data_IF_298609671499
#
_entry.id   IF_298609671499
#
_cell.length_a   1.000
_cell.length_b   1.000
_cell.length_c   1.000
_cell.angle_alpha   90.00
_cell.angle_beta   90.00
_cell.angle_gamma   90.00
#
_symmetry.space_group_name_H-M   'P 1'
#
loop_
_entity.id
_entity.type
_entity.pdbx_description
1 polymer ?
#
# COMPACT_ATOMS: atom_id res chain seq x y z
N UNK A 1 -13.11 -42.56 -11.24
CA UNK A 1 -12.00 -42.46 -11.92
C UNK A 1 -11.53 -43.16 -12.44
N UNK A 2 -11.72 -42.96 -14.23
CA UNK A 2 -11.10 -44.59 -15.18
C UNK A 2 -9.62 -44.27 -14.90
N UNK A 3 -9.29 -45.45 -14.66
CA UNK A 3 -7.58 -45.61 -14.43
C UNK A 3 -7.09 -45.03 -15.60
N UNK A 4 -5.63 -44.43 -16.08
CA UNK A 4 -4.73 -43.63 -16.86
C UNK A 4 -3.75 -44.77 -17.02
N UNK A 5 -4.27 -45.05 -18.78
CA UNK A 5 -3.47 -45.94 -19.44
C UNK A 5 -2.23 -44.92 -20.27
N UNK A 6 -1.32 -45.48 -20.44
CA UNK A 6 -0.36 -44.77 -21.29
C UNK A 6 -0.57 -43.81 -22.85
N UNK A 7 -1.56 -44.35 -23.35
CA UNK A 7 -2.67 -44.04 -24.91
C UNK A 7 -3.08 -42.45 -23.93
N UNK A 8 -3.79 -42.76 -23.27
CA UNK A 8 -5.15 -41.87 -22.52
C UNK A 8 -4.61 -40.76 -21.98
N UNK A 9 -3.22 -41.22 -21.17
CA UNK A 9 -2.42 -39.80 -20.92
C UNK A 9 -2.28 -38.52 -21.21
N UNK A 10 -1.75 -38.62 -22.80
CA UNK A 10 -1.28 -37.67 -23.56
C UNK A 10 -2.46 -36.66 -24.24
N UNK A 11 -4.09 -37.46 -24.24
CA UNK A 11 -5.40 -36.58 -24.60
C UNK A 11 -5.43 -36.52 -23.11
N UNK A 12 -5.56 -36.67 -22.33
CA UNK A 12 -5.85 -35.80 -21.29
C UNK A 12 -5.40 -34.92 -20.51
N UNK A 13 -3.74 -35.25 -20.83
CA UNK A 13 -3.26 -34.30 -20.14
C UNK A 13 -3.22 -32.92 -21.61
N UNK A 14 -3.66 -33.18 -22.83
CA UNK A 14 -4.22 -31.93 -23.89
C UNK A 14 -5.61 -31.19 -23.11
N UNK A 15 -6.75 -31.96 -23.04
CA UNK A 15 -7.78 -32.08 -22.16
C UNK A 15 -7.53 -30.90 -20.73
N UNK A 16 -6.26 -31.44 -19.96
CA UNK A 16 -6.51 -30.32 -18.72
C UNK A 16 -5.53 -29.17 -18.86
N UNK A 17 -4.48 -28.97 -20.12
CA UNK A 17 -3.76 -27.67 -20.58
C UNK A 17 -4.83 -27.14 -21.09
N UNK A 18 -5.87 -27.59 -22.29
CA UNK A 18 -6.94 -26.94 -22.75
C UNK A 18 -7.77 -25.97 -21.72
N UNK A 19 -7.96 -26.71 -21.01
CA UNK A 19 -8.90 -26.40 -19.69
C UNK A 19 -8.20 -25.22 -18.75
N UNK A 20 -7.03 -25.34 -18.40
CA UNK A 20 -5.97 -24.56 -17.77
C UNK A 20 -5.81 -23.09 -18.11
N UNK A 21 -5.56 -23.30 -20.00
CA UNK A 21 -5.90 -22.06 -20.37
C UNK A 21 -7.29 -21.41 -20.46
N UNK A 22 -8.13 -21.83 -20.69
CA UNK A 22 -9.52 -21.18 -20.66
C UNK A 22 -9.66 -20.62 -19.57
N UNK A 23 -9.56 -21.58 -18.19
CA UNK A 23 -9.64 -20.65 -17.10
C UNK A 23 -8.42 -19.28 -16.98
N UNK A 24 -7.35 -19.49 -17.42
CA UNK A 24 -6.65 -18.47 -17.11
C UNK A 24 -6.89 -17.59 -17.88
N UNK A 25 -7.74 -17.39 -19.11
CA UNK A 25 -8.24 -16.87 -20.27
C UNK A 25 -9.45 -16.01 -19.80
N UNK A 26 -10.18 -16.95 -18.70
CA UNK A 26 -11.44 -16.38 -18.07
C UNK A 26 -11.36 -15.27 -17.25
N UNK A 27 -10.06 -15.59 -16.43
CA UNK A 27 -9.85 -14.77 -14.97
C UNK A 27 -9.48 -13.77 -16.02
N UNK A 28 -8.20 -13.61 -16.81
CA UNK A 28 -7.52 -12.03 -17.31
C UNK A 28 -8.27 -11.28 -18.05
N UNK A 29 -10.01 -11.60 -18.39
CA UNK A 29 -10.57 -10.82 -19.01
C UNK A 29 -11.08 -10.06 -17.69
N UNK A 30 -11.50 -10.81 -16.84
CA UNK A 30 -12.03 -10.38 -15.71
C UNK A 30 -11.58 -9.28 -15.61
N UNK A 31 -9.72 -9.25 -14.90
CA UNK A 31 -8.78 -8.52 -14.48
C UNK A 31 -8.68 -7.71 -15.24
N UNK A 32 -8.43 -7.36 -16.54
CA UNK A 32 -8.59 -6.43 -18.42
C UNK A 32 -9.70 -5.29 -17.74
N UNK A 33 -11.16 -6.07 -17.61
CA UNK A 33 -12.12 -5.37 -17.61
C UNK A 33 -11.99 -4.87 -16.08
N UNK A 34 -11.47 -4.89 -15.05
CA UNK A 34 -11.54 -4.68 -13.73
C UNK A 34 -10.60 -3.35 -13.94
N UNK A 35 -9.72 -3.62 -14.68
CA UNK A 35 -8.74 -2.22 -14.92
C UNK A 35 -9.00 -1.21 -15.99
N UNK A 36 -9.38 -1.59 -16.71
CA UNK A 36 -10.37 -0.52 -17.55
C UNK A 36 -11.53 0.39 -16.53
N UNK A 37 -12.07 -0.69 -16.15
CA UNK A 37 -13.47 0.00 -14.70
C UNK A 37 -12.74 0.54 -14.14
N UNK A 38 -11.20 0.38 -13.47
CA UNK A 38 -10.25 1.17 -12.80
C UNK A 38 -9.87 2.74 -13.58
N UNK A 39 -9.87 3.03 -15.19
CA UNK A 39 -8.72 3.28 -15.70
C UNK A 39 -9.83 4.56 -16.00
N UNK A 40 -10.78 4.37 -16.30
CA UNK A 40 -12.33 5.18 -16.42
C UNK A 40 -12.59 6.05 -15.12
N UNK A 41 -12.82 5.57 -13.98
CA UNK A 41 -12.99 6.01 -12.45
C UNK A 41 -11.41 6.78 -12.22
N UNK A 42 -10.34 6.52 -12.81
CA UNK A 42 -9.28 6.80 -11.99
C UNK A 42 -9.02 8.62 -11.46
N UNK A 43 -9.60 9.57 -12.39
CA UNK A 43 -9.77 10.90 -12.32
C UNK A 43 -10.67 11.20 -11.15
N UNK A 44 -11.78 10.09 -10.33
CA UNK A 44 -12.30 10.30 -9.33
C UNK A 44 -11.83 9.80 -8.09
N UNK A 45 -10.89 9.01 -7.84
CA UNK A 45 -9.92 8.73 -7.25
C UNK A 45 -8.97 9.70 -6.76
N UNK A 46 -8.20 10.23 -8.25
CA UNK A 46 -7.10 11.30 -7.76
C UNK A 46 -7.48 12.57 -8.99
N UNK A 47 -7.63 13.61 -8.68
CA UNK A 47 -8.09 15.18 -9.15
C UNK A 47 -6.82 15.76 -10.01
N UNK A 48 -5.72 14.54 -9.59
CA UNK A 48 -4.83 15.49 -10.51
C UNK A 48 -4.44 14.64 -12.04
N UNK A 49 -4.95 15.90 -12.59
CA UNK A 49 -4.55 15.28 -14.19
C UNK A 49 -3.61 14.78 -15.25
N UNK A 50 -2.18 15.82 -14.34
CA UNK A 50 -1.24 15.39 -14.79
C UNK A 50 -0.86 14.13 -15.45
N UNK A 51 -0.85 13.54 -14.83
CA UNK A 51 -0.60 11.91 -15.61
C UNK A 51 -1.42 11.30 -15.76
N UNK A 52 -2.72 11.13 -15.92
CA UNK A 52 -3.68 10.58 -16.56
C UNK A 52 -4.12 10.27 -17.46
N UNK A 53 -3.19 10.87 -18.62
CA UNK A 53 -2.87 10.65 -20.42
C UNK A 53 -1.83 9.64 -20.16
N UNK A 54 -0.72 9.68 -19.31
CA UNK A 54 0.79 8.57 -19.32
C UNK A 54 0.14 7.72 -18.61
N UNK A 55 -0.88 7.37 -17.89
CA UNK A 55 -1.78 6.20 -17.84
C UNK A 55 -1.83 5.65 -18.37
N UNK A 56 -3.21 6.13 -19.53
CA UNK A 56 -3.64 5.70 -20.31
C UNK A 56 -2.95 5.29 -21.31
N UNK A 57 -1.85 6.39 -21.91
CA UNK A 57 -0.91 5.82 -22.91
C UNK A 57 -0.74 4.00 -22.40
N UNK A 58 0.32 4.05 -21.10
CA UNK A 58 1.04 2.78 -20.68
C UNK A 58 -0.29 1.51 -20.37
N UNK A 59 -1.24 1.78 -20.07
CA UNK A 59 -2.16 0.66 -20.56
C UNK A 59 -2.92 0.35 -21.42
N UNK A 60 -2.63 1.04 -22.61
CA UNK A 60 -2.74 0.63 -24.19
C UNK A 60 -1.97 -0.32 -24.95
N UNK A 61 -1.43 -0.77 -24.39
CA UNK A 61 -0.27 -1.73 -25.29
C UNK A 61 -1.17 -3.21 -24.29
N UNK A 62 -1.39 -3.35 -23.32
CA UNK A 62 -1.70 -4.48 -22.62
C UNK A 62 -3.29 -4.55 -23.33
N UNK A 63 -4.29 -3.27 -23.38
CA UNK A 63 -4.85 -3.48 -23.46
C UNK A 63 -5.43 -4.33 -25.32
N UNK A 64 -4.59 -3.66 -26.22
CA UNK A 64 -4.73 -3.61 -27.47
C UNK A 64 -4.11 -5.48 -27.62
N UNK A 65 -3.55 -6.34 -26.47
CA UNK A 65 -3.71 -7.56 -26.73
C UNK A 65 -4.83 -8.36 -25.60
N UNK A 66 -5.80 -8.04 -25.32
CA UNK A 66 -6.74 -8.39 -24.48
C UNK A 66 -7.59 -9.95 -25.40
N UNK A 67 -7.31 -10.14 -26.79
CA UNK A 67 -7.42 -11.57 -26.98
C UNK A 67 -6.74 -12.30 -27.14
N UNK A 68 -5.37 -11.92 -26.61
CA UNK A 68 -3.87 -13.16 -26.56
C UNK A 68 -3.91 -13.73 -25.30
N UNK A 69 -3.42 -14.79 -25.01
CA UNK A 69 -3.53 -15.63 -23.60
C UNK A 69 -2.18 -14.66 -22.71
N UNK A 70 -2.97 -13.82 -22.49
CA UNK A 70 -2.01 -13.00 -21.40
C UNK A 70 -2.11 -13.69 -19.93
N UNK A 71 -1.17 -13.22 -19.19
CA UNK A 71 -1.32 -13.78 -17.37
C UNK A 71 -0.71 -12.56 -16.64
N UNK A 72 -1.37 -12.60 -16.08
CA UNK A 72 -1.12 -11.49 -14.39
C UNK A 72 -0.25 -11.45 -13.66
N UNK A 73 1.04 -11.70 -13.65
CA UNK A 73 2.27 -12.13 -12.36
C UNK A 73 2.48 -11.39 -11.63
N UNK A 74 3.40 -11.66 -9.79
CA UNK A 74 3.89 -11.08 -9.20
C UNK A 74 2.77 -10.01 -8.43
N UNK A 75 4.65 -9.06 -7.84
CA UNK A 75 3.77 -8.17 -6.86
C UNK A 75 2.65 -6.80 -7.43
N UNK A 76 2.37 -6.46 -8.19
CA UNK A 76 1.71 -5.30 -9.08
C UNK A 76 0.79 -5.99 -9.29
N UNK A 77 0.57 -7.12 -9.83
CA UNK A 77 -1.19 -7.60 -9.57
C UNK A 77 -2.30 -7.26 -8.66
N UNK A 78 -1.81 -6.90 -7.75
CA UNK A 78 -3.17 -6.18 -6.79
C UNK A 78 -3.83 -6.92 -5.64
N UNK A 79 -5.01 -6.96 -5.23
CA UNK A 79 -5.76 -7.35 -5.04
C UNK A 79 -6.50 -7.82 -6.04
N UNK A 80 -7.28 -7.71 -6.77
CA UNK A 80 -7.76 -8.64 -8.05
C UNK A 80 -6.70 -9.52 -8.78
N UNK A 81 -5.32 -9.52 -8.60
CA UNK A 81 -4.95 -10.86 -8.88
C UNK A 81 -3.93 -11.71 -8.27
N UNK A 82 -4.60 -11.01 -6.45
CA UNK A 82 -3.28 -12.25 -5.32
C UNK A 82 -4.80 -12.89 -4.96
N UNK A 83 -6.32 -12.76 -5.23
CA UNK A 83 -7.21 -12.60 -4.40
C UNK A 83 -8.09 -13.31 -5.22
N UNK A 84 -9.77 -13.60 -4.17
CA UNK A 84 -11.03 -13.89 -5.12
C UNK A 84 -11.48 -12.79 -5.49
N UNK A 85 -11.24 -11.79 -5.27
CA UNK A 85 -12.07 -10.30 -5.38
C UNK A 85 -13.26 -10.09 -6.72
N UNK A 86 -12.22 -10.33 -7.74
CA UNK A 86 -13.41 -10.79 -8.91
C UNK A 86 -14.58 -11.33 -8.94
N UNK A 87 -14.53 -12.96 -8.08
CA UNK A 87 -15.39 -13.53 -8.05
C UNK A 87 -16.35 -12.78 -6.70
N UNK A 88 -16.22 -11.86 -5.94
CA UNK A 88 -16.91 -11.52 -5.22
C UNK A 88 -17.74 -10.06 -5.34
N UNK A 89 -16.83 -9.35 -6.72
CA UNK A 89 -17.99 -8.47 -7.37
C UNK A 89 -18.32 -8.55 -8.44
N UNK A 90 -18.57 -9.68 -8.98
CA UNK A 90 -19.38 -10.75 -9.87
C UNK A 90 -20.86 -10.38 -10.06
N UNK A 91 -21.12 -9.97 -8.84
CA UNK A 91 -22.82 -9.92 -8.48
C UNK A 91 -23.39 -9.08 -7.14
N UNK A 92 -24.44 -8.63 -6.91
CA UNK A 92 -24.78 -8.27 -5.56
C UNK A 92 -24.75 -8.64 -4.56
N UNK A 93 -25.23 -10.07 -4.84
CA UNK A 93 -25.33 -10.35 -3.02
C UNK A 93 -23.80 -11.09 -2.99
N UNK A 94 -22.87 -11.52 -3.89
CA UNK A 94 -21.77 -11.26 -3.56
C UNK A 94 -20.22 -10.16 -2.76
N UNK A 95 -21.24 -9.27 -3.63
CA UNK A 95 -20.91 -7.99 -3.25
C UNK A 95 -20.69 -7.76 -1.81
N UNK A 96 -22.66 -7.45 -1.68
CA UNK A 96 -22.43 -7.24 -0.35
C UNK A 96 -21.77 -8.14 0.88
N UNK A 97 -21.77 -9.52 0.66
CA UNK A 97 -20.66 -10.02 1.60
C UNK A 97 -19.57 -9.34 1.63
N UNK A 98 -18.86 -9.07 0.68
CA UNK A 98 -18.10 -8.50 0.41
C UNK A 98 -17.64 -6.90 1.33
N UNK A 99 -18.79 -6.56 0.99
CA UNK A 99 -19.15 -5.17 2.04
C UNK A 99 -18.57 -5.58 3.88
N UNK A 100 -19.40 -6.59 3.67
CA UNK A 100 -19.34 -7.11 5.39
C UNK A 100 -17.73 -7.57 5.73
N UNK A 101 -17.24 -7.88 4.91
CA UNK A 101 -15.28 -8.78 5.29
C UNK A 101 -14.56 -7.28 4.76
N UNK A 102 -14.91 -6.45 4.38
CA UNK A 102 -14.28 -5.28 4.10
C UNK A 102 -14.31 -4.18 5.36
N UNK A 103 -15.76 -3.95 6.25
CA UNK A 103 -16.13 -3.76 7.40
C UNK A 103 -15.16 -4.40 8.69
N UNK A 104 -15.32 -5.16 8.24
CA UNK A 104 -14.58 -6.53 9.61
C UNK A 104 -12.98 -6.57 9.64
N UNK A 105 -12.25 -6.19 8.49
CA UNK A 105 -11.41 -6.33 8.29
C UNK A 105 -10.38 -4.92 8.04
N UNK A 106 -11.23 -4.13 7.79
CA UNK A 106 -10.96 -2.54 7.73
C UNK A 106 -10.53 -2.38 5.99
N UNK A 107 -10.96 -3.02 5.48
CA UNK A 107 -9.79 -2.88 4.13
C UNK A 107 -10.44 -2.38 2.94
N UNK A 108 -9.07 -1.30 2.90
CA UNK A 108 -9.73 -0.15 2.06
C UNK A 108 -9.68 1.15 2.59
N UNK A 109 -9.50 1.60 4.37
CA UNK A 109 -9.81 2.40 4.61
C UNK A 109 -8.44 3.28 4.37
N UNK A 110 -7.86 4.48 4.82
CA UNK A 110 -6.37 5.09 5.12
C UNK A 110 -6.07 4.36 6.15
N UNK A 111 -4.78 4.37 6.34
CA UNK A 111 -3.99 4.27 7.85
C UNK A 111 -4.27 5.80 8.36
N UNK A 112 -4.28 5.63 9.55
CA UNK A 112 -4.94 6.67 10.63
C UNK A 112 -5.63 7.79 10.21
N UNK A 113 -6.97 6.93 9.48
CA UNK A 113 -8.46 7.65 9.13
C UNK A 113 -9.25 8.10 10.45
N UNK A 114 -9.44 9.08 10.85
CA UNK A 114 -10.11 9.55 12.08
C UNK A 114 -11.48 9.60 11.90
N UNK A 115 -12.11 9.56 10.51
CA UNK A 115 -13.42 9.51 10.34
C UNK A 115 -14.32 8.45 10.12
N UNK A 116 -15.31 8.60 10.08
CA UNK A 116 -16.45 7.15 10.11
C UNK A 116 -15.36 6.37 8.49
N UNK A 117 -15.42 5.36 8.66
CA UNK A 117 -15.19 4.21 7.71
C UNK A 117 -16.72 3.78 6.71
N UNK A 118 -16.51 4.14 5.73
CA UNK A 118 -17.19 3.13 4.92
C UNK A 118 -17.51 2.39 4.00
N UNK A 119 -17.47 1.21 3.85
CA UNK A 119 -16.88 0.41 3.01
C UNK A 119 -17.41 0.32 1.45
N UNK A 120 -16.75 0.56 0.50
CA UNK A 120 -17.60 0.57 -0.91
C UNK A 120 -16.83 -0.40 -1.81
N UNK A 121 -16.93 -1.42 -1.90
CA UNK A 121 -16.60 -2.42 -2.69
C UNK A 121 -16.83 -2.05 -4.67
N UNK A 122 -17.18 -1.15 -4.61
CA UNK A 122 -17.36 -0.75 -6.13
C UNK A 122 -16.05 0.23 -6.40
N UNK A 123 -15.34 0.80 -5.19
CA UNK A 123 -14.43 1.63 -5.33
C UNK A 123 -12.61 0.80 -5.25
N UNK A 124 -13.00 -0.43 -4.94
CA UNK A 124 -11.90 -0.74 -4.41
C UNK A 124 -11.36 -2.29 -5.10
N UNK A 125 -9.84 -2.55 -5.33
CA UNK A 125 -8.93 -1.62 -4.71
C UNK A 125 -8.72 -0.28 -5.14
N UNK A 126 -8.67 0.88 -4.56
CA UNK A 126 -8.34 2.44 -4.67
C UNK A 126 -7.08 2.49 -6.10
N UNK A 127 -5.65 1.95 -5.07
CA UNK A 127 -4.66 2.08 -6.00
C UNK A 127 -4.76 0.76 -6.84
N UNK A 128 -3.79 1.03 -7.47
CA UNK A 128 -2.86 -0.03 -8.63
C UNK A 128 -0.99 0.56 -8.40
N UNK A 129 -0.16 -0.46 -8.28
CA UNK A 129 1.06 -0.66 -8.51
C UNK A 129 1.81 -0.46 -9.84
N UNK A 130 1.88 0.77 -10.66
CA UNK A 130 2.87 1.33 -11.96
C UNK A 130 3.82 1.61 -11.71
N UNK A 131 4.84 0.97 -12.89
CA UNK A 131 6.26 2.16 -13.18
C UNK A 131 6.02 3.07 -14.04
N UNK A 132 6.79 4.26 -13.79
CA UNK A 132 6.97 5.51 -14.51
C UNK A 132 7.68 5.25 -15.07
N UNK A 133 7.91 5.61 -16.59
CA UNK A 133 8.60 5.97 -17.55
C UNK A 133 8.87 7.10 -17.93
N UNK A 134 9.88 7.98 -18.59
CA UNK A 134 9.94 9.27 -19.19
C UNK A 134 9.08 9.81 -19.65
N UNK A 135 7.70 8.84 -20.62
CA UNK A 135 6.92 9.41 -21.45
C UNK A 135 5.52 8.32 -21.10
N UNK A 136 5.53 7.67 -20.15
CA UNK A 136 4.18 6.49 -19.98
C UNK A 136 4.16 6.18 -18.73
N UNK A 137 3.07 5.82 -17.92
CA UNK A 137 2.93 5.38 -16.36
C UNK A 137 2.59 3.69 -17.41
N UNK A 138 2.95 2.71 -16.59
CA UNK A 138 2.61 0.98 -16.96
C UNK A 138 2.45 0.37 -16.26
N UNK A 139 1.09 -0.27 -16.92
CA UNK A 139 1.00 -1.42 -15.54
C UNK A 139 2.05 -2.56 -15.34
N UNK A 140 2.39 -3.22 -14.40
CA UNK A 140 3.43 -4.25 -14.35
C UNK A 140 2.88 -5.41 -14.03
N UNK A 141 3.47 -6.56 -14.52
CA UNK A 141 3.48 -8.14 -14.04
C UNK A 141 2.42 -8.56 -15.77
N UNK A 142 2.17 -7.83 -16.26
CA UNK A 142 1.34 -8.48 -17.41
C UNK A 142 2.27 -9.04 -18.12
N UNK A 143 2.39 -10.65 -18.99
CA UNK A 143 2.72 -11.18 -19.74
C UNK A 143 1.98 -12.04 -20.61
N UNK A 144 2.50 -12.08 -22.12
CA UNK A 144 2.03 -13.16 -23.02
C UNK A 144 2.52 -14.21 -23.40
N UNK A 145 1.81 -15.58 -22.96
CA UNK A 145 2.48 -16.74 -23.12
C UNK A 145 2.20 -17.41 -24.24
N UNK A 146 3.44 -17.70 -25.03
CA UNK A 146 3.41 -18.32 -26.11
C UNK A 146 3.54 -20.28 -25.79
N UNK A 147 3.35 -20.68 -27.07
CA UNK A 147 3.37 -22.16 -27.18
C UNK A 147 5.01 -22.57 -27.75
N UNK A 148 4.84 -23.62 -27.22
CA UNK A 148 7.20 -24.02 -27.45
C UNK A 148 7.15 -23.74 -29.03
N UNK A 149 8.10 -22.79 -29.29
CA UNK A 149 8.47 -22.81 -30.89
C UNK A 149 7.53 -21.50 -31.88
N UNK A 150 6.50 -20.82 -31.13
CA UNK A 150 5.84 -20.30 -31.24
C UNK A 150 6.62 -18.94 -31.47
N UNK A 151 6.50 -17.82 -32.91
CA UNK A 151 7.24 -16.89 -33.33
C UNK A 151 7.06 -15.78 -32.63
N UNK A 152 7.50 -15.68 -31.46
CA UNK A 152 7.25 -14.49 -30.23
C UNK A 152 7.56 -12.54 -31.27
N UNK A 153 6.02 -11.75 -31.17
CA UNK A 153 6.14 -10.82 -31.62
C UNK A 153 7.24 -9.80 -31.40
N UNK A 154 7.93 -8.69 -32.23
CA UNK A 154 9.16 -8.18 -31.48
C UNK A 154 8.31 -7.14 -29.83
N UNK A 155 9.18 -7.52 -29.25
CA UNK A 155 9.25 -6.96 -27.89
C UNK A 155 8.79 -5.24 -28.26
N UNK A 156 7.77 -4.75 -27.83
CA UNK A 156 7.73 -3.69 -27.67
C UNK A 156 8.45 -2.73 -26.52
N UNK A 157 9.23 -2.08 -27.05
CA UNK A 157 10.46 -1.68 -26.20
C UNK A 157 10.15 -0.41 -25.81
N UNK A 158 9.30 -0.82 -24.58
CA UNK A 158 9.54 0.17 -23.69
C UNK A 158 11.24 0.66 -22.59
N UNK A 159 12.06 1.47 -23.35
CA UNK A 159 13.38 1.11 -22.29
C UNK A 159 13.30 0.97 -21.23
N UNK A 160 12.89 0.08 -20.12
CA UNK A 160 13.36 0.20 -19.07
C UNK A 160 14.15 1.37 -17.83
N UNK A 161 15.46 1.98 -18.75
CA UNK A 161 16.68 1.99 -18.70
C UNK A 161 16.17 3.62 -18.01
N UNK A 162 14.95 4.10 -18.75
CA UNK A 162 14.18 5.02 -18.45
C UNK A 162 13.11 5.07 -17.51
N UNK A 163 12.95 3.84 -17.17
CA UNK A 163 12.42 3.85 -15.19
C UNK A 163 13.05 4.59 -14.32
N UNK A 164 12.09 5.95 -14.35
CA UNK A 164 12.89 6.72 -12.98
C UNK A 164 12.32 5.83 -12.14
N UNK A 165 13.02 5.29 -11.25
CA UNK A 165 13.55 4.86 -10.03
C UNK A 165 13.06 6.23 -9.36
N UNK A 166 12.13 6.91 -8.79
CA UNK A 166 11.45 7.69 -7.94
C UNK A 166 11.92 6.63 -7.08
N UNK A 167 12.75 6.36 -6.08
CA UNK A 167 12.84 6.24 -4.97
C UNK A 167 12.26 6.44 -4.02
N UNK A 168 11.32 6.12 -3.29
CA UNK A 168 10.69 6.98 -1.97
C UNK A 168 11.73 8.33 -2.14
N UNK A 169 11.51 9.88 -2.58
CA UNK A 169 11.90 10.97 -1.87
C UNK A 169 12.30 10.87 -0.66
N UNK A 170 13.57 10.21 -0.10
CA UNK A 170 13.30 10.53 1.58
C UNK A 170 13.39 11.67 1.52
N UNK A 171 12.26 12.34 2.10
CA UNK A 171 11.38 13.85 2.08
C UNK A 171 13.23 14.52 2.81
N UNK A 172 13.78 15.34 2.00
CA UNK A 172 15.27 15.70 2.25
C UNK A 172 14.97 16.23 3.78
N UNK A 173 15.89 15.44 4.45
CA UNK A 173 15.76 15.16 6.22
C UNK A 173 15.10 16.78 6.45
N UNK A 174 13.85 17.20 7.04
CA UNK A 174 13.30 17.65 7.28
C UNK A 174 14.02 18.64 8.33
N UNK A 175 14.68 19.93 7.77
CA UNK A 175 15.53 20.58 9.10
C UNK A 175 15.14 20.27 10.21
N UNK A 176 16.80 19.63 10.95
CA UNK A 176 16.40 18.97 13.01
C UNK A 176 15.57 20.02 13.29
N UNK A 177 14.62 19.18 13.10
CA UNK A 177 13.41 20.01 13.90
C UNK A 177 14.08 20.59 15.25
N UNK A 178 13.81 21.70 16.04
CA UNK A 178 14.16 21.92 16.92
C UNK A 178 12.85 21.73 18.07
N UNK A 179 13.85 20.83 19.13
CA UNK A 179 12.76 20.87 20.59
C UNK A 179 12.43 22.17 20.52
N UNK A 180 10.60 22.29 21.12
CA UNK A 180 10.10 23.46 21.26
C UNK A 180 9.88 23.68 23.00
N UNK A 181 10.19 24.05 23.81
CA UNK A 181 9.53 24.54 24.96
C UNK A 181 8.02 25.31 25.37
N UNK A 182 7.62 23.78 25.89
CA UNK A 182 6.34 24.56 26.11
C UNK A 182 5.97 25.83 26.62
N UNK A 183 5.08 26.59 25.84
CA UNK A 183 5.11 27.78 26.20
C UNK A 183 3.66 28.56 26.43
N UNK A 184 2.75 27.38 27.34
CA UNK A 184 1.60 27.84 28.17
C UNK A 184 2.04 27.07 29.79
N UNK A 185 0.94 27.63 30.39
CA UNK A 185 0.71 27.10 32.05
C UNK A 185 0.42 25.60 32.15
N UNK A 186 1.12 25.02 32.26
CA UNK A 186 0.85 23.51 32.79
C UNK A 186 -0.15 22.99 33.83
N UNK A 187 -1.29 22.37 33.42
CA UNK A 187 -2.44 22.29 33.96
C UNK A 187 -2.28 20.69 34.01
N UNK A 188 -2.18 20.19 35.08
CA UNK A 188 -1.80 18.91 36.14
C UNK A 188 -3.08 18.21 35.67
N UNK A 189 -4.80 18.52 35.51
CA UNK A 189 -5.64 17.89 34.93
C UNK A 189 -6.04 17.96 33.32
N UNK A 190 -5.31 18.32 32.64
CA UNK A 190 -5.22 18.03 31.44
C UNK A 190 -3.64 18.32 30.79
N UNK A 191 -3.20 17.16 30.77
CA UNK A 191 -1.45 17.30 30.92
C UNK A 191 -1.18 17.68 29.34
N UNK A 192 -0.43 18.46 28.85
CA UNK A 192 -0.03 18.71 27.44
C UNK A 192 0.71 17.45 26.70
N UNK A 193 1.28 17.66 25.63
CA UNK A 193 1.95 17.07 25.02
C UNK A 193 3.09 18.04 24.40
N UNK A 194 4.53 16.84 25.37
CA UNK A 194 5.55 17.86 25.09
C UNK A 194 6.34 16.90 23.82
N UNK A 195 7.55 17.55 23.44
CA UNK A 195 8.55 17.67 22.91
C UNK A 195 9.63 16.97 23.54
N UNK A 196 10.18 15.83 23.21
CA UNK A 196 11.32 15.19 24.00
C UNK A 196 12.85 14.46 22.91
N UNK A 197 13.69 14.92 23.45
CA UNK A 197 15.09 14.22 22.93
C UNK A 197 15.21 13.04 23.20
N UNK A 198 15.75 11.79 22.43
CA UNK A 198 16.21 10.52 23.41
C UNK A 198 17.76 10.89 23.06
N UNK A 199 18.33 10.79 24.94
CA UNK A 199 20.01 11.07 24.90
C UNK A 199 20.45 9.11 25.26
N UNK A 200 19.52 8.43 25.20
CA UNK A 200 19.98 7.38 25.33
C UNK A 200 19.20 6.18 24.86
N UNK A 201 19.47 5.65 23.48
CA UNK A 201 18.99 4.52 23.12
C UNK A 201 19.08 3.45 24.00
N UNK A 202 17.87 2.83 24.14
CA UNK A 202 17.91 1.58 25.27
C UNK A 202 16.26 0.95 25.21
N UNK A 203 16.01 -0.05 26.51
CA UNK A 203 14.70 -0.76 26.70
C UNK A 203 14.78 -0.65 28.05
N UNK A 204 14.01 0.71 28.52
CA UNK A 204 13.57 1.68 28.17
C UNK A 204 14.34 2.72 27.51
N UNK A 205 13.78 3.26 26.39
CA UNK A 205 14.64 4.41 25.95
C UNK A 205 14.38 5.66 26.88
N UNK A 206 15.81 6.38 27.30
CA UNK A 206 15.76 7.85 28.36
C UNK A 206 16.13 9.06 27.08
N UNK A 207 15.00 9.79 27.66
CA UNK A 207 14.64 10.89 27.06
C UNK A 207 14.28 12.38 27.43
N UNK A 208 15.07 13.70 27.41
CA UNK A 208 15.08 14.52 28.05
C UNK A 208 13.62 15.45 27.69
N UNK A 209 13.07 15.87 28.30
CA UNK A 209 11.60 16.46 28.15
C UNK A 209 11.56 18.21 28.06
N UNK A 210 11.06 18.88 27.44
CA UNK A 210 11.57 20.29 27.10
C UNK A 210 10.12 20.66 27.61
N UNK A 211 9.80 21.14 29.07
CA UNK A 211 8.67 21.73 29.51
C UNK A 211 9.12 23.09 29.55
N UNK A 212 9.53 23.70 30.43
CA UNK A 212 10.67 25.30 30.33
C UNK A 212 11.88 25.18 29.85
N UNK A 213 12.34 26.06 29.89
CA UNK A 213 13.86 26.98 29.81
C UNK A 213 14.26 26.30 30.76
N UNK A 214 13.79 26.47 32.28
CA UNK A 214 14.33 25.95 33.39
C UNK A 214 14.21 24.85 33.74
N UNK A 215 13.15 23.73 33.09
CA UNK A 215 13.14 22.51 33.80
C UNK A 215 12.70 21.39 32.56
N UNK A 216 13.94 20.80 32.31
CA UNK A 216 14.22 19.73 31.16
C UNK A 216 15.10 18.43 31.78
N UNK A 217 13.56 17.69 32.60
CA UNK A 217 13.79 16.15 33.33
C UNK A 217 14.52 15.28 32.33
N UNK A 218 14.82 14.53 32.67
CA UNK A 218 15.59 13.16 31.79
C UNK A 218 14.60 11.74 32.24
N UNK A 219 13.86 11.24 31.39
CA UNK A 219 12.92 10.47 31.86
C UNK A 219 12.98 9.32 30.84
N UNK A 220 12.97 8.13 32.00
CA UNK A 220 12.39 6.38 31.16
C UNK A 220 11.08 6.81 30.04
N UNK A 221 10.95 6.21 28.94
CA UNK A 221 10.36 6.13 27.99
C UNK A 221 9.11 5.20 28.41
N UNK A 222 7.82 5.12 28.58
CA UNK A 222 6.74 4.29 28.61
C UNK A 222 6.15 3.92 27.00
N UNK A 223 5.48 2.72 27.23
CA UNK A 223 4.82 2.37 26.20
C UNK A 223 5.70 2.51 24.53
N UNK A 224 6.44 2.42 24.49
CA UNK A 224 7.51 1.65 23.03
C UNK A 224 9.22 1.51 23.65
N UNK A 225 9.02 0.38 23.56
CA UNK A 225 10.10 -0.94 23.72
C UNK A 225 11.19 -0.80 22.42
N UNK A 226 10.97 -0.10 21.56
CA UNK A 226 12.18 -0.17 20.55
C UNK A 226 13.20 0.68 20.77
N UNK A 227 14.67 0.18 20.44
CA UNK A 227 15.55 1.52 20.96
C UNK A 227 15.62 2.53 19.85
N UNK A 228 15.66 3.33 20.14
CA UNK A 228 15.77 5.10 18.84
C UNK A 228 16.93 5.12 18.97
N UNK A 229 17.33 6.23 17.90
CA UNK A 229 18.64 6.86 17.88
C UNK A 229 18.74 7.71 18.54
N UNK A 230 19.82 7.94 18.71
CA UNK A 230 20.40 9.19 19.67
C UNK A 230 20.14 10.58 19.30
N UNK A 231 19.44 11.16 19.40
CA UNK A 231 18.89 12.46 18.93
C UNK A 231 17.46 12.91 18.61
N UNK A 232 17.36 11.94 18.04
CA UNK A 232 15.36 11.47 17.46
C UNK A 232 14.33 12.38 18.53
N UNK A 233 13.63 13.10 17.83
CA UNK A 233 12.92 13.76 18.73
C UNK A 233 11.39 13.29 18.75
N UNK A 234 10.89 13.49 19.45
CA UNK A 234 9.48 12.74 19.82
C UNK A 234 8.48 13.40 20.34
N UNK A 235 7.02 13.07 19.78
CA UNK A 235 6.07 13.88 21.36
C UNK A 235 4.96 12.36 22.39
N UNK A 236 5.73 13.07 23.33
CA UNK A 236 5.35 12.28 25.01
C UNK A 236 3.95 12.80 25.21
N UNK A 237 3.35 12.22 25.78
CA UNK A 237 1.98 12.15 26.93
C UNK A 237 2.82 12.32 28.09
N UNK A 238 2.01 13.21 28.49
CA UNK A 238 3.00 13.86 30.23
C UNK A 238 1.42 13.61 31.40
N UNK A 239 2.78 13.15 32.02
CA UNK A 239 1.88 13.18 33.75
C UNK A 239 2.37 13.97 34.84
N UNK A 240 1.67 15.08 35.43
CA UNK A 240 1.93 16.15 36.19
C UNK A 240 1.84 15.48 37.87
N UNK A 241 2.26 16.21 38.52
CA UNK A 241 1.75 15.33 39.70
C UNK A 241 0.73 17.21 40.42
N UNK A 242 -0.28 17.41 41.66
CA UNK A 242 -0.37 18.01 42.00
C UNK A 242 0.70 19.87 42.22
N UNK A 243 1.91 19.18 42.37
CA UNK A 243 2.87 20.09 42.50
C UNK A 243 3.57 20.38 40.95
N UNK A 244 2.97 20.34 39.89
CA UNK A 244 3.46 20.81 38.42
C UNK A 244 4.88 19.48 38.24
N UNK A 245 5.18 18.64 38.92
CA UNK A 245 6.41 18.04 38.79
C UNK A 245 5.79 16.87 37.40
N UNK A 246 6.87 17.01 36.87
CA UNK A 246 6.56 15.77 35.26
C UNK A 246 6.50 14.37 36.38
N UNK A 247 5.62 13.46 36.17
CA UNK A 247 5.83 11.92 36.97
C UNK A 247 5.91 10.92 35.85
N UNK A 248 5.65 10.68 34.81
CA UNK A 248 5.20 9.96 33.83
C UNK A 248 5.44 10.08 32.19
N UNK A 249 5.83 10.09 31.42
CA UNK A 249 6.05 9.82 30.02
C UNK A 249 6.00 8.85 29.45
N UNK A 250 4.99 8.60 28.29
CA UNK A 250 4.48 7.86 27.30
C UNK A 250 4.82 7.83 26.09
N UNK A 251 5.08 7.16 24.98
CA UNK A 251 5.54 8.06 23.67
C UNK A 251 4.37 7.73 23.04
N UNK A 252 4.11 8.59 22.02
CA UNK A 252 2.75 9.22 21.35
C UNK A 252 2.98 9.36 19.96
N UNK A 253 4.29 9.99 19.18
CA UNK A 253 4.84 9.49 18.27
C UNK A 253 6.11 10.25 17.84
N UNK A 254 6.19 10.08 16.97
CA UNK A 254 7.89 10.78 16.26
C UNK A 254 7.31 11.94 15.53
N UNK A 255 8.05 13.02 15.73
CA UNK A 255 7.87 14.45 15.13
C UNK A 255 8.56 14.73 13.78
#
# INVERSE_FOLDING_TARGET
LSELSPANKEQQKAKVIAHLYDCLKALNQAQLNAHRQWLEHFEQNDNRDQYTSRIKAGFAPVFARDDQKLMHLGYATGFDGMTGLLYFLADEKRKALFKEVMAKFNLGNKPGNKGKYVPNPDRFPKSKRLVELAEVIQPMGWVELFEEGAKMPALETATLSDAVWVGQQEAAPSAPVEPEYYDKPVNYKKPPELDAVVIKPGRPNIVKVYVTPGYSPEMELMGYNNPMEKGTIIKVQTTFNKKVKLVQIAFRGFK
#
